data_IF_575305406607
#
_entry.id   IF_575305406607
#
_cell.length_a   1.000
_cell.length_b   1.000
_cell.length_c   1.000
_cell.angle_alpha   90.00
_cell.angle_beta   90.00
_cell.angle_gamma   90.00
#
_symmetry.space_group_name_H-M   'P 1'
#
loop_
_entity.id
_entity.type
_entity.pdbx_description
1 polymer ?
#
# COMPACT_ATOMS: atom_id res chain seq x y z
N UNK A 1 -10.13 15.10 4.42
CA UNK A 1 -8.66 15.32 4.41
C UNK A 1 -7.94 15.71 3.46
N UNK A 2 -6.79 16.37 3.93
CA UNK A 2 -5.28 16.78 2.80
C UNK A 2 -4.56 16.44 2.57
N UNK A 3 -3.86 15.70 1.17
CA UNK A 3 -2.72 15.21 1.14
C UNK A 3 -1.42 15.93 1.48
N UNK A 4 -1.59 17.35 2.13
CA UNK A 4 0.13 17.73 3.11
C UNK A 4 -0.61 16.89 4.40
N UNK A 5 -1.49 16.38 4.64
CA UNK A 5 -1.75 15.68 5.86
C UNK A 5 -1.12 14.33 6.28
N UNK A 6 -1.31 13.65 5.03
CA UNK A 6 -1.22 12.39 4.88
C UNK A 6 0.63 12.02 5.19
N UNK A 7 0.96 13.36 3.97
CA UNK A 7 2.49 13.16 3.89
C UNK A 7 2.99 13.31 4.99
N UNK A 8 2.78 14.52 5.54
CA UNK A 8 3.89 15.02 6.80
C UNK A 8 3.10 13.71 7.83
N UNK A 9 2.01 13.85 8.67
CA UNK A 9 2.31 12.18 9.09
C UNK A 9 2.98 10.70 9.01
N UNK A 10 2.96 10.44 7.47
CA UNK A 10 3.75 9.35 6.80
C UNK A 10 5.52 9.50 7.22
N UNK A 11 5.21 11.07 6.76
CA UNK A 11 7.03 11.60 6.67
C UNK A 11 7.55 11.32 8.52
N UNK A 12 6.61 12.15 9.27
CA UNK A 12 7.46 11.58 10.91
C UNK A 12 7.44 10.26 10.73
N UNK A 13 6.35 9.31 10.78
CA UNK A 13 6.45 7.92 11.32
C UNK A 13 7.43 7.05 10.12
N UNK A 14 7.81 7.25 8.88
CA UNK A 14 8.56 7.21 8.28
C UNK A 14 10.31 7.60 8.97
N UNK A 15 10.60 8.86 9.96
CA UNK A 15 11.42 9.18 10.68
C UNK A 15 11.90 8.42 11.98
N UNK A 16 10.80 7.67 12.20
CA UNK A 16 10.66 7.00 13.50
C UNK A 16 11.07 5.58 13.23
N UNK A 17 11.18 5.42 11.92
CA UNK A 17 10.98 3.86 11.48
C UNK A 17 12.46 2.95 12.22
N UNK A 18 12.02 1.96 12.81
CA UNK A 18 12.96 1.12 12.84
C UNK A 18 13.08 -0.33 12.64
N UNK A 19 13.76 -0.97 11.78
CA UNK A 19 13.98 -2.55 11.50
C UNK A 19 14.05 -3.04 13.48
N UNK A 20 12.74 -4.63 13.29
CA UNK A 20 13.13 -4.89 14.55
C UNK A 20 13.69 -6.13 14.46
N UNK A 21 14.06 -6.97 13.32
CA UNK A 21 14.70 -8.17 13.63
C UNK A 21 16.26 -7.44 13.78
N UNK A 22 17.24 -8.70 14.85
CA UNK A 22 18.76 -8.30 14.90
C UNK A 22 19.10 -8.19 13.70
N UNK A 23 20.12 -6.79 13.68
CA UNK A 23 21.32 -6.50 12.42
C UNK A 23 21.64 -8.21 12.14
N UNK A 24 22.20 -8.54 10.66
CA UNK A 24 22.81 -9.50 10.62
C UNK A 24 21.78 -11.36 10.40
N UNK A 25 20.99 -11.07 11.46
CA UNK A 25 19.68 -12.06 11.26
C UNK A 25 19.06 -12.69 9.76
N UNK A 26 18.76 -13.83 9.39
CA UNK A 26 17.84 -14.29 8.23
C UNK A 26 16.93 -12.83 8.07
N UNK A 27 16.14 -12.95 9.20
CA UNK A 27 14.77 -11.87 8.57
C UNK A 27 15.19 -10.45 8.78
N UNK A 28 16.81 -9.80 9.20
CA UNK A 28 16.83 -8.69 9.05
C UNK A 28 16.77 -8.08 7.40
N UNK A 29 17.10 -8.82 6.22
CA UNK A 29 17.16 -8.59 5.25
C UNK A 29 15.37 -8.44 4.74
N UNK A 30 14.70 -9.24 5.30
CA UNK A 30 13.21 -9.05 4.87
C UNK A 30 12.40 -7.80 5.78
N UNK A 31 13.22 -7.19 6.77
CA UNK A 31 12.92 -6.00 7.64
C UNK A 31 13.23 -4.43 6.75
N UNK A 32 14.67 -4.84 6.07
CA UNK A 32 15.38 -4.01 4.97
C UNK A 32 14.76 -3.60 4.11
N UNK A 33 13.15 -4.22 3.58
CA UNK A 33 12.62 -4.05 2.28
C UNK A 33 11.56 -2.98 2.68
N UNK A 34 11.57 -2.90 3.41
CA UNK A 34 9.88 -1.53 4.27
C UNK A 34 10.67 -0.39 4.21
N UNK A 35 11.93 -0.15 4.70
CA UNK A 35 12.03 1.47 5.02
C UNK A 35 12.47 1.72 3.19
N UNK A 36 13.14 0.96 2.37
CA UNK A 36 13.88 0.97 0.90
C UNK A 36 12.32 1.96 0.33
N UNK A 37 11.40 0.52 0.28
CA UNK A 37 9.79 0.49 -0.66
C UNK A 37 8.86 1.60 0.06
N UNK A 38 8.60 1.96 1.05
CA UNK A 38 8.05 2.83 1.97
C UNK A 38 8.80 4.67 1.47
N UNK A 39 10.09 4.92 1.77
CA UNK A 39 10.83 5.80 1.22
C UNK A 39 11.14 6.00 -0.36
N UNK A 40 11.17 5.39 -1.50
CA UNK A 40 10.82 5.15 -2.70
C UNK A 40 9.36 6.02 -2.84
N UNK A 41 8.06 5.06 -2.17
CA UNK A 41 6.67 5.97 -2.22
C UNK A 41 6.60 7.22 -2.34
N UNK A 42 7.31 7.73 -0.43
CA UNK A 42 7.43 8.85 -0.30
C UNK A 42 8.10 10.20 -1.24
N UNK A 43 9.02 9.53 -2.08
CA UNK A 43 9.92 10.73 -2.89
C UNK A 43 8.60 10.56 -3.94
N UNK A 44 8.45 9.75 -4.53
CA UNK A 44 7.83 9.66 -5.84
C UNK A 44 6.50 10.42 -5.61
N UNK A 45 5.79 10.37 -4.49
CA UNK A 45 5.20 11.69 -3.76
C UNK A 45 5.06 12.82 -4.27
N UNK A 46 6.27 12.95 -3.28
CA UNK A 46 7.20 14.44 -3.21
C UNK A 46 6.95 15.00 -4.57
N UNK A 47 7.77 14.39 -5.56
CA UNK A 47 7.98 14.89 -6.93
C UNK A 47 6.89 14.87 -7.87
N UNK A 48 5.10 14.15 -7.21
CA UNK A 48 4.17 14.34 -8.18
C UNK A 48 3.68 15.35 -7.33
N UNK A 49 3.80 16.01 -6.28
CA UNK A 49 3.42 17.15 -5.69
C UNK A 49 3.74 18.39 -6.51
N UNK A 50 4.80 18.32 -6.22
CA UNK A 50 5.93 19.44 -6.72
C UNK A 50 5.75 19.74 -8.64
N UNK A 51 5.31 18.78 -8.99
CA UNK A 51 4.78 18.85 -10.93
C UNK A 51 3.08 19.46 -10.49
N UNK A 52 2.72 19.50 -8.98
CA UNK A 52 0.97 19.65 -9.16
C UNK A 52 0.29 18.59 -9.74
N UNK A 53 0.80 17.52 -9.62
CA UNK A 53 -0.18 16.01 -10.08
C UNK A 53 -0.35 15.31 -8.91
N UNK A 54 -1.63 16.08 -7.93
CA UNK A 54 -1.80 15.51 -6.97
C UNK A 54 -2.91 14.12 -6.80
N UNK A 55 -3.25 13.61 -8.04
CA UNK A 55 -3.64 12.42 -8.29
C UNK A 55 -2.56 11.13 -7.80
N UNK A 56 -1.55 11.34 -8.60
CA UNK A 56 -0.35 10.12 -8.50
C UNK A 56 0.26 10.29 -7.05
N UNK A 57 0.53 11.71 -6.61
CA UNK A 57 0.71 12.12 -5.00
C UNK A 57 0.18 11.37 -4.57
N UNK A 58 -0.75 11.42 -4.22
CA UNK A 58 -2.01 10.74 -3.59
C UNK A 58 -1.93 9.62 -3.20
N UNK A 59 -1.87 9.03 -4.72
CA UNK A 59 -1.62 7.50 -4.85
C UNK A 59 -0.31 6.52 -3.81
N UNK A 60 0.61 7.65 -4.45
CA UNK A 60 2.03 7.03 -3.58
C UNK A 60 2.22 7.10 -2.21
N UNK A 61 1.77 8.01 -1.85
CA UNK A 61 1.27 8.03 -0.45
C UNK A 61 0.74 6.74 0.51
N UNK A 62 -0.67 6.64 0.25
CA UNK A 62 -1.19 5.44 0.51
C UNK A 62 -0.48 4.25 0.26
N UNK A 63 0.07 4.30 -0.85
CA UNK A 63 0.63 2.88 -1.55
C UNK A 63 1.64 2.42 -0.41
N UNK A 64 2.84 3.61 -0.05
CA UNK A 64 3.55 4.02 1.19
C UNK A 64 3.30 3.59 2.23
N UNK A 65 1.67 4.16 2.55
CA UNK A 65 0.93 3.33 4.37
C UNK A 65 1.22 1.88 3.93
N UNK A 66 0.55 1.67 3.09
CA UNK A 66 0.60 0.47 2.75
C UNK A 66 1.26 -0.77 2.94
N UNK A 67 2.78 -0.73 2.67
CA UNK A 67 4.01 -1.07 3.03
C UNK A 67 3.81 -0.89 4.63
N UNK A 68 4.50 0.65 4.46
CA UNK A 68 4.35 0.62 6.32
C UNK A 68 3.69 -0.17 7.33
N UNK A 69 2.36 -0.19 6.86
CA UNK A 69 1.38 -1.09 7.92
C UNK A 69 1.71 -2.46 7.70
N UNK A 70 1.77 -3.20 6.15
CA UNK A 70 2.28 -4.99 6.31
C UNK A 70 3.26 -5.11 7.16
N UNK A 71 4.15 -3.62 6.96
CA UNK A 71 5.60 -4.26 7.98
C UNK A 71 5.42 -4.20 9.55
N UNK A 72 4.41 -3.20 10.02
CA UNK A 72 4.00 -3.31 11.26
C UNK A 72 3.09 -4.80 11.41
N UNK A 73 2.75 -4.77 10.67
CA UNK A 73 1.68 -5.90 10.96
C UNK A 73 2.44 -7.36 10.86
N UNK A 74 3.31 -7.94 10.13
CA UNK A 74 4.47 -8.65 10.26
C UNK A 74 5.53 -8.75 11.25
N UNK A 75 5.43 -7.44 12.33
CA UNK A 75 6.49 -7.41 13.23
C UNK A 75 7.74 -7.10 12.38
N UNK A 76 7.85 -6.62 11.26
CA UNK A 76 9.20 -6.70 10.48
C UNK A 76 10.53 -5.40 11.14
N UNK A 77 9.25 -4.20 11.04
CA UNK A 77 9.00 -2.95 11.68
C UNK A 77 8.25 -2.39 12.90
N UNK A 78 8.80 -1.15 13.10
CA UNK A 78 7.86 -0.57 13.91
C UNK A 78 8.21 1.09 13.83
N UNK A 79 7.29 1.76 13.80
CA UNK A 79 7.72 3.36 13.88
C UNK A 79 7.02 3.54 14.97
N UNK A 80 6.85 4.87 15.29
CA UNK A 80 5.75 5.80 16.29
C UNK A 80 4.54 5.23 16.73
N UNK A 81 3.63 6.45 16.44
CA UNK A 81 1.91 5.89 17.47
C UNK A 81 1.53 5.52 15.63
N UNK A 82 0.11 4.80 16.10
CA UNK A 82 0.26 3.57 15.21
C UNK A 82 -1.05 5.21 14.02
N UNK A 83 -1.69 5.14 12.71
CA UNK A 83 -1.91 5.80 12.10
C UNK A 83 -2.95 6.44 12.73
N UNK A 84 -3.17 7.67 12.70
CA UNK A 84 -4.36 8.30 13.41
C UNK A 84 -5.62 9.04 12.17
N UNK A 85 -5.21 8.72 11.15
CA UNK A 85 -5.72 9.11 10.22
C UNK A 85 -6.93 8.18 9.64
N UNK A 86 -8.43 8.64 8.91
CA UNK A 86 -9.25 8.07 8.55
C UNK A 86 -8.88 7.90 6.83
N UNK A 87 -8.52 6.49 6.50
CA UNK A 87 -8.15 6.05 5.05
C UNK A 87 -9.23 6.69 4.19
N UNK A 88 -10.32 6.17 4.72
CA UNK A 88 -11.98 6.54 4.10
C UNK A 88 -12.33 7.80 4.06
N UNK A 89 -11.70 8.92 4.45
CA UNK A 89 -12.13 10.10 4.68
C UNK A 89 -12.06 11.19 3.41
N UNK A 90 -13.54 11.16 2.49
CA UNK A 90 -13.66 12.08 1.80
C UNK A 90 -12.45 13.14 1.12
N UNK A 91 -12.24 13.49 -0.11
CA UNK A 91 -10.88 14.45 -0.25
C UNK A 91 -11.64 15.23 -0.93
N UNK A 92 -11.42 16.57 -0.89
CA UNK A 92 -12.48 17.75 -2.13
C UNK A 92 -10.40 17.33 -2.87
N UNK A 93 -11.23 17.16 -4.30
CA UNK A 93 -10.12 17.45 -4.96
C UNK A 93 -10.74 18.48 -6.09
N UNK A 94 -9.32 19.26 -6.66
CA UNK A 94 -10.03 20.62 -7.68
C UNK A 94 -10.55 19.65 -8.54
N UNK A 95 -11.12 20.63 -9.38
CA UNK A 95 -11.67 20.41 -10.59
C UNK A 95 -10.82 20.19 -11.62
N UNK A 96 -9.78 20.36 -11.87
CA UNK A 96 -8.14 20.17 -12.92
C UNK A 96 -7.94 18.64 -13.02
N UNK A 97 -8.05 18.03 -11.64
CA UNK A 97 -7.83 16.83 -11.30
C UNK A 97 -9.10 15.74 -11.37
N UNK A 98 -9.97 15.96 -11.71
CA UNK A 98 -11.07 14.86 -11.84
C UNK A 98 -11.72 13.99 -12.90
N UNK A 99 -10.70 13.99 -14.02
CA UNK A 99 -10.20 13.16 -14.98
C UNK A 99 -9.38 12.64 -14.87
N UNK A 100 -7.88 12.91 -14.72
CA UNK A 100 -7.07 12.15 -14.03
C UNK A 100 -7.24 10.80 -13.03
N UNK A 101 -8.15 11.60 -11.69
CA UNK A 101 -8.72 11.22 -10.52
C UNK A 101 -9.30 10.01 -11.39
N UNK A 102 -10.67 10.07 -12.08
CA UNK A 102 -11.43 8.94 -12.73
C UNK A 102 -10.39 8.32 -13.46
N UNK A 103 -9.64 8.22 -14.62
CA UNK A 103 -8.99 7.51 -15.49
C UNK A 103 -7.85 6.37 -14.14
N UNK A 104 -7.45 6.67 -13.29
CA UNK A 104 -6.35 6.74 -12.43
C UNK A 104 -7.15 5.73 -11.37
N UNK A 105 -7.94 5.88 -10.59
CA UNK A 105 -8.82 5.32 -9.84
C UNK A 105 -8.99 3.42 -10.65
N UNK A 106 -9.95 3.88 -12.05
CA UNK A 106 -10.43 2.72 -12.85
C UNK A 106 -9.51 2.46 -12.91
N UNK A 107 -8.34 2.73 -13.47
CA UNK A 107 -7.11 1.87 -13.84
C UNK A 107 -6.58 0.97 -12.07
N UNK A 108 -5.96 1.98 -11.47
CA UNK A 108 -5.99 0.55 -10.25
C UNK A 108 -6.39 -0.13 -9.87
N UNK A 109 -8.38 0.14 -9.91
CA UNK A 109 -8.85 -1.08 -9.40
C UNK A 109 -8.66 -2.21 -10.69
N UNK A 110 -9.08 -2.16 -11.93
CA UNK A 110 -8.70 -3.19 -12.78
C UNK A 110 -7.17 -3.50 -12.74
N UNK A 111 -6.51 -2.91 -12.44
CA UNK A 111 -4.99 -3.37 -12.10
C UNK A 111 -5.29 -4.15 -10.69
N UNK A 112 -5.95 -4.26 -9.56
CA UNK A 112 -5.81 -4.98 -8.46
C UNK A 112 -6.97 -5.90 -8.38
N UNK A 113 -7.48 -6.20 -9.25
CA UNK A 113 -8.05 -7.10 -9.60
C UNK A 113 -7.93 -8.23 -10.22
N UNK A 114 -6.57 -7.67 -10.89
CA UNK A 114 -6.31 -8.80 -12.05
C UNK A 114 -4.76 -9.28 -10.48
N UNK A 115 -4.59 -8.70 -10.07
CA UNK A 115 -3.37 -9.14 -9.08
C UNK A 115 -3.58 -9.84 -8.05
N UNK A 116 -4.74 -9.34 -7.07
CA UNK A 116 -5.76 -10.43 -6.46
C UNK A 116 -5.70 -11.83 -7.04
N UNK A 117 -6.10 -11.78 -8.56
CA UNK A 117 -6.36 -13.31 -9.13
C UNK A 117 -5.73 -13.77 -9.65
N UNK A 118 -3.99 -12.82 -9.50
CA UNK A 118 -3.10 -13.66 -9.79
C UNK A 118 -1.91 -14.39 -8.62
N UNK A 119 -2.43 -14.33 -7.80
CA UNK A 119 -2.41 -14.33 -6.10
C UNK A 119 -2.36 -15.64 -5.98
N UNK A 120 -1.24 -16.72 -5.07
CA UNK A 120 -1.64 -17.39 -4.63
C UNK A 120 -0.71 -17.40 -2.99
N UNK A 121 -1.15 -18.22 -1.80
CA UNK A 121 -0.12 -18.35 -0.36
C UNK A 121 0.94 -19.29 -1.15
N UNK A 122 2.16 -19.04 -0.78
CA UNK A 122 3.22 -19.61 -1.44
C UNK A 122 3.62 -21.20 -0.25
N UNK A 123 3.35 -20.30 0.92
CA UNK A 123 3.52 -20.87 2.24
C UNK A 123 3.25 -22.04 2.50
N UNK A 124 3.55 -23.39 2.54
CA UNK A 124 2.74 -24.83 3.36
C UNK A 124 1.84 -24.74 3.82
N UNK A 125 0.56 -25.13 3.96
CA UNK A 125 -0.67 -24.80 5.11
C UNK A 125 -0.06 -25.51 6.44
N UNK A 126 -0.02 -24.90 7.23
CA UNK A 126 0.12 -24.91 8.82
C UNK A 126 1.56 -24.23 8.81
N UNK A 127 2.33 -23.83 8.40
CA UNK A 127 3.68 -23.32 8.49
C UNK A 127 3.65 -21.95 9.16
N UNK A 128 4.78 -21.56 9.74
CA UNK A 128 4.63 -19.87 10.64
C UNK A 128 4.19 -19.45 9.79
N UNK A 129 4.27 -18.99 8.45
CA UNK A 129 4.50 -17.79 6.93
C UNK A 129 2.84 -18.43 6.22
N UNK A 130 2.01 -19.56 6.84
CA UNK A 130 0.78 -19.50 6.21
C UNK A 130 0.03 -18.50 6.26
N UNK A 131 -0.18 -18.16 8.23
CA UNK A 131 -0.65 -17.38 8.78
C UNK A 131 -0.95 -16.08 8.26
N UNK A 132 0.61 -15.52 8.24
CA UNK A 132 0.80 -14.05 7.95
C UNK A 132 0.44 -13.90 6.45
N UNK A 133 0.52 -15.04 5.54
CA UNK A 133 0.12 -14.61 4.00
C UNK A 133 -1.33 -14.88 3.92
N UNK A 134 -2.37 -15.17 4.72
CA UNK A 134 -3.22 -15.54 4.49
C UNK A 134 -3.72 -14.08 5.02
N UNK A 135 -3.13 -13.70 6.01
CA UNK A 135 -3.93 -12.84 6.53
C UNK A 135 -3.29 -11.23 5.59
N UNK A 136 -2.41 -11.68 4.92
CA UNK A 136 -2.35 -10.31 3.94
C UNK A 136 -3.11 -10.38 2.92
N UNK A 137 -3.29 -11.19 2.33
CA UNK A 137 -4.54 -11.97 1.46
C UNK A 137 -5.93 -11.31 1.78
N UNK A 138 -6.38 -11.82 2.74
CA UNK A 138 -7.57 -11.39 3.98
C UNK A 138 -7.51 -9.71 3.52
N UNK A 139 -6.82 -8.80 4.34
CA UNK A 139 -6.51 -7.16 4.22
C UNK A 139 -6.88 -7.10 2.70
N UNK A 140 -5.98 -7.75 1.76
CA UNK A 140 -6.19 -7.48 -0.01
C UNK A 140 -7.66 -7.72 -0.66
N UNK A 141 -8.37 -8.97 -0.24
CA UNK A 141 -9.73 -8.62 -0.34
C UNK A 141 -10.35 -7.95 0.25
N UNK A 142 -10.31 -7.36 1.50
CA UNK A 142 -10.98 -6.48 1.99
C UNK A 142 -11.28 -4.74 1.69
N UNK A 143 -9.75 -4.87 1.39
CA UNK A 143 -9.60 -3.42 0.61
C UNK A 143 -10.19 -3.17 -0.07
N UNK A 144 -10.14 -4.40 -1.57
CA UNK A 144 -10.56 -3.90 -2.55
C UNK A 144 -11.77 -4.10 -2.81
N UNK A 145 -12.17 -4.71 -1.86
CA UNK A 145 -14.12 -4.63 -1.62
C UNK A 145 -14.44 -3.60 -1.22
N UNK A 146 -13.51 -2.49 -0.49
CA UNK A 146 -14.06 -0.94 -0.11
C UNK A 146 -13.97 -0.20 -0.97
N UNK A 147 -12.58 -0.08 -1.79
CA UNK A 147 -12.70 0.58 -2.99
C UNK A 147 -13.61 0.34 -4.41
N UNK A 148 -14.08 -0.70 -4.29
CA UNK A 148 -15.11 -1.13 -5.21
C UNK A 148 -16.48 -0.31 -4.63
N UNK A 149 -16.64 -0.01 -3.43
CA UNK A 149 -18.04 0.10 -2.78
C UNK A 149 -17.65 1.73 -2.90
N UNK A 150 -16.21 2.44 -2.72
CA UNK A 150 -16.57 3.70 -2.72
C UNK A 150 -16.41 4.59 -4.05
N UNK A 151 -15.87 3.10 -5.29
CA UNK A 151 -16.48 3.75 -6.84
C UNK A 151 -17.57 4.19 -7.31
N UNK A 152 -17.90 2.93 -7.03
CA UNK A 152 -19.76 2.96 -7.23
C UNK A 152 -20.47 4.12 -6.30
N UNK A 153 -19.84 4.33 -5.52
CA UNK A 153 -20.19 5.67 -4.62
C UNK A 153 -20.16 7.07 -5.27
N UNK A 154 -18.96 7.29 -6.42
CA UNK A 154 -18.83 8.20 -7.17
C UNK A 154 -17.39 8.75 -5.88
N UNK A 155 -17.41 8.37 -5.02
CA UNK A 155 -15.59 8.59 -4.19
C UNK A 155 -15.10 7.99 -4.71
N UNK A 156 -14.42 8.90 -5.96
CA UNK A 156 -13.57 7.97 -6.49
C UNK A 156 -11.98 8.19 -5.61
N UNK A 157 -11.74 9.26 -4.56
CA UNK A 157 -10.38 9.63 -4.19
C UNK A 157 -10.24 8.73 -2.98
N UNK A 158 -11.34 8.68 -2.16
CA UNK A 158 -10.99 7.52 -1.66
C UNK A 158 -10.75 5.99 -1.73
N UNK A 159 -11.96 5.37 -3.37
CA UNK A 159 -11.52 4.45 -3.74
C UNK A 159 -9.61 4.37 -4.23
N UNK A 160 -9.32 5.74 -4.70
CA UNK A 160 -7.87 5.65 -5.02
C UNK A 160 -7.22 5.42 -4.08
N UNK A 161 -7.50 5.51 -2.91
CA UNK A 161 -7.23 5.61 -1.56
C UNK A 161 -6.64 3.94 -1.11
N UNK A 162 -7.89 3.40 -0.87
CA UNK A 162 -7.99 2.19 -0.76
C UNK A 162 -7.40 0.92 -1.71
N UNK A 163 -7.63 1.36 -2.99
CA UNK A 163 -6.86 0.36 -3.86
C UNK A 163 -4.93 0.86 -3.99
N UNK A 164 -4.67 2.21 -3.21
CA UNK A 164 -3.73 2.21 -3.34
C UNK A 164 -2.47 1.43 -2.44
N UNK A 165 -3.76 2.18 -0.93
CA UNK A 165 -3.39 1.49 0.06
C UNK A 165 -3.29 -0.38 0.14
N UNK A 166 -3.98 -1.15 -0.85
CA UNK A 166 -4.02 -2.32 -0.90
C UNK A 166 -3.06 -3.39 -1.55
N UNK A 167 -2.91 -2.08 -2.61
CA UNK A 167 -1.44 -3.10 -3.23
C UNK A 167 0.17 -2.68 -2.42
N UNK A 168 0.17 -1.49 -1.72
CA UNK A 168 1.35 -2.05 -0.63
C UNK A 168 1.48 -3.03 0.12
N UNK A 169 -0.25 -3.81 0.55
CA UNK A 169 0.18 -4.73 1.18
C UNK A 169 0.50 -6.19 0.40
N UNK A 170 -0.14 -6.04 -1.02
CA UNK A 170 0.23 -7.52 -1.38
C UNK A 170 1.47 -7.37 -2.56
N UNK A 171 2.14 -6.33 -2.68
CA UNK A 171 3.46 -6.10 -3.06
C UNK A 171 4.27 -6.06 -1.99
N UNK A 172 4.27 -5.94 -0.59
CA UNK A 172 4.69 -6.42 0.37
C UNK A 172 4.73 -8.28 0.56
N UNK A 173 3.75 -8.25 0.66
CA UNK A 173 3.59 -10.15 0.29
C UNK A 173 4.46 -10.96 -0.96
N UNK A 174 4.49 -10.14 -1.93
CA UNK A 174 5.39 -10.49 -2.97
C UNK A 174 6.25 -10.76 -2.92
N UNK A 175 7.05 -9.36 -2.70
CA UNK A 175 8.05 -9.16 -2.40
C UNK A 175 8.68 -10.06 -0.91
N UNK A 176 8.36 -10.33 -0.36
CA UNK A 176 8.35 -11.44 0.87
C UNK A 176 8.16 -12.78 0.83
N UNK A 177 7.98 -13.26 -0.82
CA UNK A 177 7.66 -14.64 -1.09
C UNK A 177 6.86 -15.20 -0.33
N UNK A 178 6.19 -14.48 0.72
CA UNK A 178 4.24 -15.03 1.44
C UNK A 178 3.30 -15.67 -0.08
N UNK A 179 3.33 -15.15 -1.22
CA UNK A 179 2.71 -15.29 -2.10
C UNK A 179 3.31 -16.06 -3.58
N UNK A 180 3.03 -16.53 -4.27
CA UNK A 180 3.17 -17.13 -5.78
C UNK A 180 2.77 -16.83 -6.72
N UNK A 181 2.90 -15.86 -7.78
CA UNK A 181 2.49 -14.95 -8.32
C UNK A 181 1.95 -16.26 -9.72
N UNK A 182 1.21 -16.40 -10.12
CA UNK A 182 0.71 -17.15 -11.11
C UNK A 182 0.26 -16.94 -12.64
N UNK A 183 0.00 -15.55 -13.13
CA UNK A 183 -0.18 -14.84 -14.01
C UNK A 183 0.46 -13.85 -14.10
N UNK A 184 0.06 -12.33 -13.75
CA UNK A 184 0.42 -10.84 -14.03
C UNK A 184 1.77 -10.87 -13.32
N UNK A 185 2.99 -11.43 -13.83
CA UNK A 185 4.33 -10.88 -12.75
C UNK A 185 4.38 -9.48 -12.83
N UNK A 186 4.00 -8.73 -14.20
CA UNK A 186 4.38 -7.35 -14.26
C UNK A 186 3.63 -6.29 -13.62
N UNK A 187 2.72 -6.83 -12.52
CA UNK A 187 2.06 -6.05 -11.68
C UNK A 187 2.93 -5.52 -10.52
N UNK A 188 3.63 -7.26 -9.84
CA UNK A 188 4.23 -6.51 -8.76
C UNK A 188 6.03 -6.20 -8.58
N UNK A 189 6.00 -5.53 -7.39
CA UNK A 189 7.48 -4.98 -7.46
C UNK A 189 8.27 -5.92 -6.54
N UNK A 190 9.13 -7.07 -7.48
CA UNK A 190 9.95 -8.25 -7.43
C UNK A 190 11.54 -7.41 -7.55
#
# INVERSE_FOLDING_TARGET
>A
MNPDRVRAELAERYAALRCIPADESIFFTCAGIFPEMISGYLSDGDRFLAQGDLTNAWASYWYALGWMDAGLSLGLITTGNPWSGDILAPLPVPDTEKERLAEKTSRYHALLSRALGSLSVAAEPGSCLAGPAERILFIGHTWYRQGTLLEKAGNLASALSATSYCFGWLDAGVRLGLFRVTDHRELFTI
#
